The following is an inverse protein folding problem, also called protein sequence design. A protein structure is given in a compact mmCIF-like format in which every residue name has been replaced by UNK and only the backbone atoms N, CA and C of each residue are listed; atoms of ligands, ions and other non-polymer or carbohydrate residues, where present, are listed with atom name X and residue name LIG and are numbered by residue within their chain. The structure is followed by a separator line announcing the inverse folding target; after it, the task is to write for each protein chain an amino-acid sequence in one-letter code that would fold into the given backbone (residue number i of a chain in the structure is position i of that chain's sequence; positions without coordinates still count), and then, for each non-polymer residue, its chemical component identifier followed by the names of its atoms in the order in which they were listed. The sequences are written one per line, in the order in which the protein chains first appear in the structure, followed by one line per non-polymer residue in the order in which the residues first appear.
data_IF_497233800811
#
_entry.id   IF_497233800811
#
_cell.length_a   1.000
_cell.length_b   1.000
_cell.length_c   1.000
_cell.angle_alpha   90.00
_cell.angle_beta   90.00
_cell.angle_gamma   90.00
#
_symmetry.space_group_name_H-M   'P 1'
#
loop_
_entity.id
_entity.type
_entity.pdbx_description
1 polymer ?
#
# COMPACT_ATOMS: atom_id res chain seq x y z
N UNK A 1 4.91 7.42 -23.43
CA UNK A 1 4.27 7.84 -22.78
C UNK A 1 2.46 7.56 -22.69
N UNK A 2 2.24 7.63 -24.13
CA UNK A 2 1.37 6.91 -24.83
C UNK A 2 0.56 5.55 -24.07
N UNK A 3 0.78 4.62 -23.92
CA UNK A 3 0.60 3.52 -23.19
C UNK A 3 -0.01 4.25 -21.56
N UNK A 4 0.69 4.87 -20.78
CA UNK A 4 0.68 5.39 -19.75
C UNK A 4 -0.63 5.93 -19.78
N UNK A 5 -1.12 6.90 -20.94
CA UNK A 5 -2.27 7.61 -21.05
C UNK A 5 -3.47 7.03 -21.33
N UNK A 6 -3.47 5.96 -22.37
CA UNK A 6 -4.49 5.12 -22.15
C UNK A 6 -4.74 4.13 -20.79
N UNK A 7 -3.59 3.62 -20.03
CA UNK A 7 -4.47 3.49 -18.73
C UNK A 7 -4.96 4.21 -18.27
N UNK A 8 -4.59 5.80 -17.58
CA UNK A 8 -5.04 6.53 -17.18
C UNK A 8 -6.98 6.76 -17.21
N UNK A 9 -6.85 6.74 -18.69
CA UNK A 9 -8.00 7.05 -19.43
C UNK A 9 -8.90 6.32 -18.79
N UNK A 10 -8.40 4.68 -19.07
CA UNK A 10 -9.31 3.63 -19.25
C UNK A 10 -9.81 3.22 -17.71
N UNK A 11 -8.54 3.65 -16.24
CA UNK A 11 -9.16 4.03 -14.88
C UNK A 11 -9.95 5.03 -14.39
N UNK A 12 -9.78 5.89 -14.98
CA UNK A 12 -10.22 7.31 -15.06
C UNK A 12 -12.02 7.27 -15.24
N UNK A 13 -12.18 6.59 -16.56
CA UNK A 13 -13.78 6.45 -17.12
C UNK A 13 -14.48 5.23 -16.22
N UNK A 14 -13.32 4.16 -16.05
CA UNK A 14 -14.13 3.14 -15.25
C UNK A 14 -14.87 3.25 -14.01
N UNK A 15 -15.75 2.39 -13.63
CA UNK A 15 -16.70 2.54 -12.21
C UNK A 15 -15.72 2.23 -11.12
N UNK A 16 -15.17 0.73 -11.30
CA UNK A 16 -14.58 0.05 -10.36
C UNK A 16 -13.16 0.64 -9.50
N UNK A 17 -12.30 1.46 -9.75
CA UNK A 17 -11.12 2.63 -9.27
C UNK A 17 -12.28 3.09 -8.08
N UNK A 18 -12.99 4.23 -8.77
CA UNK A 18 -13.98 4.82 -7.69
C UNK A 18 -14.02 4.25 -6.59
N UNK A 19 -14.83 2.84 -7.27
CA UNK A 19 -15.77 2.32 -5.88
C UNK A 19 -14.56 1.77 -4.87
N UNK A 20 -13.10 1.60 -5.10
CA UNK A 20 -12.07 1.11 -4.40
C UNK A 20 -11.43 2.34 -3.59
N UNK A 21 -11.77 3.90 -4.10
CA UNK A 21 -11.47 4.84 -3.56
C UNK A 21 -12.42 5.52 -2.41
N UNK A 22 -13.64 4.82 -3.12
CA UNK A 22 -14.50 5.58 -2.34
C UNK A 22 -14.62 4.58 -0.98
N UNK A 23 -14.61 3.53 -1.30
CA UNK A 23 -14.27 2.35 0.07
C UNK A 23 -12.96 2.98 1.44
N UNK A 24 -11.97 3.32 0.61
CA UNK A 24 -10.23 4.03 1.06
C UNK A 24 -10.90 5.05 1.79
N UNK A 25 -11.69 5.94 1.56
CA UNK A 25 -12.28 7.28 1.98
C UNK A 25 -13.26 7.05 2.94
N UNK A 26 -14.03 5.83 2.89
CA UNK A 26 -14.93 5.60 4.18
C UNK A 26 -14.32 4.90 5.45
N UNK A 27 -13.11 3.86 5.23
CA UNK A 27 -12.54 3.05 5.84
C UNK A 27 -11.51 3.77 6.77
N UNK A 28 -10.83 5.47 6.13
CA UNK A 28 -10.44 5.92 6.73
C UNK A 28 -10.78 7.09 8.06
N UNK A 29 -11.93 7.45 7.41
CA UNK A 29 -13.22 8.05 8.22
C UNK A 29 -13.19 7.10 9.23
N UNK A 30 -13.59 5.67 9.49
CA UNK A 30 -14.26 5.09 10.22
C UNK A 30 -12.83 4.89 11.27
N UNK A 31 -11.78 4.53 10.72
CA UNK A 31 -10.22 4.06 11.47
C UNK A 31 -9.89 5.33 12.45
N UNK A 32 -9.96 6.58 11.92
CA UNK A 32 -9.86 8.04 12.79
C UNK A 32 -10.81 8.33 13.87
N UNK A 33 -12.31 7.99 13.17
CA UNK A 33 -13.23 8.06 14.59
C UNK A 33 -12.91 6.71 15.93
N UNK A 34 -12.16 5.63 15.58
CA UNK A 34 -12.83 4.32 15.99
C UNK A 34 -11.50 5.46 16.79
N UNK A 35 -10.16 5.89 16.53
CA UNK A 35 -8.91 5.88 17.67
C UNK A 35 -9.89 7.29 18.49
N UNK A 36 -10.66 8.38 17.88
CA UNK A 36 -11.06 9.30 18.98
C UNK A 36 -11.79 8.64 19.97
N UNK A 37 -12.69 7.80 19.44
CA UNK A 37 -14.01 7.42 20.61
C UNK A 37 -12.77 6.11 21.66
N UNK A 38 -11.89 5.53 21.06
CA UNK A 38 -11.03 4.82 22.35
C UNK A 38 -10.06 5.98 22.82
N UNK A 39 -9.64 7.17 22.71
CA UNK A 39 -9.30 7.85 23.63
C UNK A 39 -10.42 8.57 24.22
N UNK A 40 -12.11 8.74 24.40
CA UNK A 40 -12.96 9.39 24.76
C UNK A 40 -13.18 8.20 25.57
N UNK A 41 -12.68 7.39 25.74
CA UNK A 41 -13.92 6.10 26.42
C UNK A 41 -14.83 5.51 26.18
N UNK A 42 -15.41 6.20 25.04
CA UNK A 42 -16.52 5.65 24.38
C UNK A 42 -16.94 4.44 23.88
N UNK A 43 -15.46 3.62 22.92
CA UNK A 43 -15.29 2.69 22.91
C UNK A 43 -14.30 1.85 23.51
N UNK A 44 -14.22 0.28 23.53
CA UNK A 44 -13.04 -0.08 24.32
C UNK A 44 -11.81 -0.42 23.64
N UNK A 45 -10.72 -0.66 24.19
CA UNK A 45 -9.58 -1.10 23.54
C UNK A 45 -9.65 -2.58 22.54
N UNK A 46 -10.14 -3.30 23.53
CA UNK A 46 -10.69 -4.59 22.44
C UNK A 46 -11.34 -4.61 21.58
N UNK A 47 -12.62 -3.48 21.46
CA UNK A 47 -13.12 -3.46 20.41
C UNK A 47 -12.75 -2.84 19.04
N UNK A 48 -11.58 -1.84 19.29
CA UNK A 48 -10.75 -0.92 18.36
C UNK A 48 -9.61 -2.10 17.89
N UNK A 49 -8.74 -2.52 18.75
CA UNK A 49 -8.04 -3.52 18.24
C UNK A 49 -8.26 -5.38 17.70
N UNK A 50 -9.51 -5.91 18.03
CA UNK A 50 -9.70 -6.36 16.89
C UNK A 50 -11.31 -5.74 15.76
N UNK A 51 -11.92 -5.88 15.54
CA UNK A 51 -13.38 -5.73 14.52
C UNK A 51 -12.56 -4.76 13.59
N UNK A 52 -12.29 -2.99 14.45
CA UNK A 52 -12.15 -1.95 13.88
C UNK A 52 -10.52 -1.93 13.18
N UNK A 53 -9.71 -2.71 13.61
CA UNK A 53 -8.53 -2.67 13.27
C UNK A 53 -8.55 -3.04 11.80
N UNK A 54 -9.34 -3.74 11.15
CA UNK A 54 -9.62 -4.00 9.75
C UNK A 54 -9.69 -2.60 8.94
N UNK A 55 -10.23 -1.46 9.61
CA UNK A 55 -10.24 -0.20 8.52
C UNK A 55 -8.94 0.72 8.79
N UNK A 56 -7.85 -0.22 9.05
CA UNK A 56 -6.29 0.17 9.25
C UNK A 56 -6.05 0.27 7.94
N UNK A 57 -5.25 1.38 7.92
CA UNK A 57 -4.32 1.62 6.42
C UNK A 57 -3.78 0.17 5.81
N UNK A 58 -2.99 -0.33 7.00
CA UNK A 58 -1.84 -1.66 6.33
C UNK A 58 -3.05 -3.02 5.97
N UNK A 59 -4.40 -3.19 6.59
CA UNK A 59 -5.37 -4.12 6.44
C UNK A 59 -5.81 -3.60 5.12
N UNK A 60 -6.22 -2.46 4.73
CA UNK A 60 -6.82 -2.03 3.43
C UNK A 60 -6.29 -1.96 2.31
N UNK A 61 -4.56 -1.51 2.76
CA UNK A 61 -3.83 -1.27 1.54
C UNK A 61 -3.48 -2.94 0.89
N UNK A 62 -3.75 -3.82 2.25
CA UNK A 62 -3.21 -5.43 1.75
C UNK A 62 -5.02 -5.66 0.45
N UNK A 63 -6.07 -5.09 1.17
CA UNK A 63 -7.13 -5.78 0.64
C UNK A 63 -7.93 -5.03 -0.57
N UNK A 64 -7.43 -3.87 -0.66
CA UNK A 64 -8.10 -2.66 -1.77
C UNK A 64 -6.88 -2.50 -2.80
N UNK A 65 -5.75 -2.96 -2.31
CA UNK A 65 -4.03 -3.06 -3.21
C UNK A 65 -4.45 -4.53 -4.17
N UNK A 66 -4.83 -5.61 -3.38
CA UNK A 66 -4.64 -6.71 -3.86
C UNK A 66 -5.95 -6.29 -5.56
N UNK A 67 -7.43 -5.71 -4.67
CA UNK A 67 -8.60 -5.55 -5.69
C UNK A 67 -8.10 -4.36 -6.97
N UNK A 68 -7.05 -3.61 -6.51
CA UNK A 68 -6.58 -2.47 -7.35
C UNK A 68 -5.63 -3.45 -8.13
N UNK A 69 -5.07 -4.27 -7.73
CA UNK A 69 -3.73 -5.13 -9.29
C UNK A 69 -4.76 -6.07 -9.92
N UNK A 70 -5.84 -6.66 -9.58
CA UNK A 70 -7.00 -7.24 -10.81
C UNK A 70 -6.90 -6.24 -11.64
N UNK A 71 -7.74 -5.11 -11.11
CA UNK A 71 -8.19 -3.81 -12.10
C UNK A 71 -7.36 -3.51 -12.80
N UNK A 72 -6.08 -2.99 -12.49
CA UNK A 72 -5.21 -1.76 -13.00
C UNK A 72 -4.23 -3.36 -13.85
N UNK A 73 -3.85 -4.54 -13.04
CA UNK A 73 -2.73 -5.27 -13.82
C UNK A 73 -3.26 -6.53 -15.11
N UNK A 74 -4.59 -6.83 -14.52
CA UNK A 74 -4.33 -8.17 -15.39
C UNK A 74 -5.79 -7.71 -16.29
N UNK A 75 -6.55 -6.56 -16.39
CA UNK A 75 -7.58 -6.19 -17.85
C UNK A 75 -7.67 -6.09 -18.72
N UNK A 76 -5.63 -5.74 -19.06
CA UNK A 76 -5.11 -5.83 -20.29
C UNK A 76 -4.57 -7.37 -20.95
N UNK A 77 -4.38 -8.45 -19.65
CA UNK A 77 -4.28 -9.58 -20.53
C UNK A 77 -6.00 -10.37 -21.01
N UNK A 78 -6.78 -9.87 -19.65
CA UNK A 78 -8.00 -10.63 -20.51
C UNK A 78 -8.64 -9.76 -21.86
N UNK A 79 -8.17 -8.42 -22.03
CA UNK A 79 -8.54 -8.21 -23.73
C UNK A 79 -7.56 -7.82 -24.81
N UNK A 80 -6.73 -9.31 -24.75
CA UNK A 80 -5.29 -9.04 -25.47
C UNK A 80 -4.36 -7.41 -25.26
N UNK A 81 -4.30 -6.86 -25.10
CA UNK A 81 -3.71 -5.40 -24.87
C UNK A 81 -2.08 -5.62 -24.66
N UNK A 82 -1.83 -6.51 -24.07
CA UNK A 82 -0.68 -7.19 -24.25
C UNK A 82 -0.10 -7.47 -25.14
N UNK A 83 -0.78 -8.86 -25.74
CA UNK A 83 0.20 -9.22 -27.28
C UNK A 83 -0.46 -8.08 -28.54
N UNK A 84 -1.10 -7.36 -28.42
CA UNK A 84 -1.22 -6.21 -29.38
C UNK A 84 -0.24 -5.07 -29.04
N UNK A 85 0.39 -4.63 -27.72
CA UNK A 85 1.36 -4.15 -27.58
C UNK A 85 2.61 -4.68 -28.28
N UNK A 86 2.77 -6.00 -27.59
CA UNK A 86 3.93 -6.64 -28.11
C UNK A 86 4.21 -6.40 -29.67
N UNK A 87 3.03 -6.93 -30.23
CA UNK A 87 2.81 -6.87 -31.70
C UNK A 87 3.19 -5.55 -32.31
N UNK A 88 2.51 -4.55 -31.60
CA UNK A 88 2.86 -3.24 -32.35
C UNK A 88 3.90 -2.77 -31.85
N UNK A 89 5.15 -3.54 -31.51
CA UNK A 89 6.34 -2.71 -31.85
C UNK A 89 7.06 -2.33 -30.25
N UNK A 90 6.04 -2.50 -29.50
CA UNK A 90 6.59 -1.70 -27.66
C UNK A 90 7.22 -3.28 -27.15
N UNK A 91 8.64 -2.38 -26.65
CA UNK A 91 9.19 -2.87 -26.07
C UNK A 91 8.89 -4.12 -24.38
N UNK A 92 8.86 -5.25 -24.09
CA UNK A 92 7.99 -5.72 -22.56
C UNK A 92 8.52 -5.25 -21.66
N UNK A 93 10.14 -4.37 -21.44
CA UNK A 93 9.89 -3.88 -20.32
C UNK A 93 9.74 -2.40 -20.14
N UNK A 94 9.12 -1.81 -21.40
CA UNK A 94 8.39 -0.64 -21.19
C UNK A 94 6.68 -0.71 -20.82
N UNK A 95 6.79 -1.99 -21.23
CA UNK A 95 5.11 -2.70 -20.67
C UNK A 95 5.24 -2.95 -19.82
N UNK A 96 5.93 -3.50 -19.16
CA UNK A 96 5.75 -3.51 -17.10
C UNK A 96 6.14 -2.62 -16.19
N UNK A 97 7.18 -0.98 -16.72
CA UNK A 97 7.00 0.06 -16.41
C UNK A 97 6.10 0.72 -16.08
N UNK A 98 5.02 0.69 -17.48
CA UNK A 98 4.04 1.03 -17.53
C UNK A 98 3.12 1.47 -16.09
N UNK A 99 2.40 -0.80 -16.36
CA UNK A 99 2.01 -1.07 -15.27
C UNK A 99 2.51 -0.76 -13.63
N UNK A 100 3.60 -0.85 -13.89
CA UNK A 100 4.12 -0.78 -12.27
C UNK A 100 3.54 1.00 -11.91
N UNK A 101 3.95 1.86 -13.22
CA UNK A 101 3.58 3.27 -12.25
C UNK A 101 1.62 3.54 -12.38
N UNK A 102 1.33 3.22 -13.31
CA UNK A 102 -0.32 3.03 -13.43
C UNK A 102 -0.73 2.42 -11.86
N UNK A 103 0.03 1.22 -11.71
CA UNK A 103 -0.32 0.41 -10.30
C UNK A 103 0.05 1.70 -8.91
N UNK A 104 1.35 1.96 -8.84
CA UNK A 104 1.74 2.78 -8.06
C UNK A 104 0.72 4.08 -7.87
N UNK A 105 0.07 4.72 -9.24
CA UNK A 105 -0.39 5.38 -8.87
C UNK A 105 -2.30 5.48 -8.39
N UNK A 106 -2.39 4.09 -8.48
CA UNK A 106 -3.74 3.83 -8.38
C UNK A 106 -3.57 3.78 -6.48
N UNK A 107 -2.41 2.96 -6.10
CA UNK A 107 -2.13 2.47 -4.93
C UNK A 107 -1.95 4.02 -4.09
N UNK A 108 -1.15 5.00 -4.54
CA UNK A 108 -0.88 6.26 -4.04
C UNK A 108 -2.53 6.81 -3.67
N UNK A 109 -3.22 6.88 -4.80
CA UNK A 109 -4.58 7.29 -4.67
C UNK A 109 -5.60 6.46 -3.44
N UNK A 110 -5.30 5.26 -3.67
CA UNK A 110 -5.90 4.55 -2.89
C UNK A 110 -5.45 4.59 -1.03
N UNK A 111 -4.36 5.24 -0.70
CA UNK A 111 -3.52 5.69 0.34
C UNK A 111 -3.78 7.17 0.80
N UNK A 112 -4.53 7.95 -0.05
CA UNK A 112 -4.58 9.43 -0.18
C UNK A 112 -5.34 9.72 1.02
N UNK A 113 -6.67 9.01 1.17
CA UNK A 113 -7.62 9.58 1.80
C UNK A 113 -6.90 9.63 3.57
N UNK A 114 -6.17 8.42 3.91
CA UNK A 114 -5.52 8.33 5.31
C UNK A 114 -4.62 9.33 5.41
N UNK A 115 -3.88 9.79 4.33
CA UNK A 115 -2.74 10.85 4.56
C UNK A 115 -3.67 12.01 4.80
N UNK A 116 -5.12 12.44 4.41
CA UNK A 116 -5.63 13.80 4.25
C UNK A 116 -6.24 13.65 5.74
N UNK A 117 -6.84 12.47 6.23
CA UNK A 117 -7.36 12.30 7.33
C UNK A 117 -6.51 12.68 8.79
N UNK A 118 -4.98 12.06 8.74
CA UNK A 118 -3.98 12.40 9.34
C UNK A 118 -3.59 14.29 9.65
N UNK A 119 -3.08 14.76 8.20
CA UNK A 119 -3.12 15.83 7.88
C UNK A 119 -4.19 16.63 8.97
N UNK A 120 -5.13 17.12 8.45
CA UNK A 120 -6.51 17.18 9.22
C UNK A 120 -6.60 17.47 10.90
N UNK A 121 -6.86 16.18 10.95
CA UNK A 121 -6.72 15.76 12.73
C UNK A 121 -5.71 16.04 13.67
N UNK A 122 -4.02 15.78 12.88
CA UNK A 122 -2.95 16.17 13.50
C UNK A 122 -2.94 17.46 13.62
N UNK A 123 -3.49 18.28 13.07
CA UNK A 123 -4.08 19.66 13.73
C UNK A 123 -4.90 20.53 14.20
N UNK A 124 -5.58 19.56 14.78
CA UNK A 124 -7.05 19.52 15.90
C UNK A 124 -6.21 19.35 17.02
N UNK A 125 -6.89 20.15 18.21
CA UNK A 125 -6.70 19.33 19.76
C UNK A 125 -7.42 18.72 19.70
N UNK A 126 -8.05 17.36 19.04
CA UNK A 126 -8.91 16.39 19.36
C UNK A 126 -7.70 15.47 19.84
N UNK A 127 -8.15 14.56 20.94
CA UNK A 127 -7.47 13.57 21.30
C UNK A 127 -7.94 12.29 20.40
N UNK A 128 -6.56 11.57 20.44
CA UNK A 128 -6.59 10.16 19.63
C UNK A 128 -6.03 9.13 20.20
N UNK A 129 -6.07 8.21 20.13
CA UNK A 129 -5.33 6.68 20.73
C UNK A 129 -4.80 5.38 19.88
N UNK A 130 -3.65 5.51 20.01
CA UNK A 130 -3.29 4.02 19.36
C UNK A 130 -3.26 3.29 20.20
N UNK A 131 -4.03 1.99 19.13
CA UNK A 131 -4.50 1.15 19.64
C UNK A 131 -3.88 -0.20 19.06
N UNK A 132 -2.99 0.21 17.88
CA UNK A 132 -2.63 -0.46 16.65
C UNK A 132 -1.36 0.00 16.23
N UNK A 133 -0.57 -0.54 15.84
CA UNK A 133 0.71 -0.34 15.42
C UNK A 133 0.89 0.10 13.99
N UNK A 134 0.06 1.20 13.37
CA UNK A 134 0.29 1.89 12.27
C UNK A 134 0.23 3.49 12.11
N UNK A 135 1.08 3.67 10.71
CA UNK A 135 1.60 5.16 10.79
C UNK A 135 0.33 6.43 11.06
N UNK A 136 -0.53 5.99 10.51
CA UNK A 136 -1.94 7.32 11.01
C UNK A 136 -1.89 7.55 12.14
N UNK A 137 -2.31 6.37 13.33
CA UNK A 137 -2.58 5.88 14.73
C UNK A 137 -0.94 6.97 15.42
N UNK A 138 -0.13 6.48 15.07
CA UNK A 138 1.26 6.81 15.63
C UNK A 138 1.07 8.52 15.39
N UNK A 139 0.67 8.77 14.24
CA UNK A 139 0.76 10.21 14.33
C UNK A 139 0.09 11.35 15.36
N UNK A 140 -1.34 10.41 14.72
CA UNK A 140 -2.35 11.07 15.30
C UNK A 140 -2.24 11.20 16.84
N UNK A 141 -2.06 10.09 17.54
CA UNK A 141 -1.27 9.45 18.98
C UNK A 141 -0.42 10.86 19.23
N UNK A 142 0.78 10.70 19.08
CA UNK A 142 1.73 11.89 18.89
C UNK A 142 1.59 13.41 19.02
N UNK A 143 0.73 13.67 17.55
CA UNK A 143 0.32 15.17 17.06
C UNK A 143 -0.36 15.83 18.37
N UNK A 144 -1.17 15.16 19.42
CA UNK A 144 -1.86 15.84 20.37
C UNK A 144 -0.43 15.74 21.75
N UNK A 145 0.67 16.27 21.39
CA UNK A 145 1.88 15.98 22.48
C UNK A 145 2.50 16.93 21.81
N UNK A 146 2.30 17.53 21.18
CA UNK A 146 3.73 18.06 20.22
C UNK A 146 3.27 20.02 19.79
N UNK A 147 1.85 20.19 19.76
CA UNK A 147 1.57 21.10 19.07
C UNK A 147 1.54 21.84 17.37
N UNK A 148 1.04 22.80 17.15
CA UNK A 148 0.52 22.83 15.86
C UNK A 148 1.93 23.80 15.70
N UNK A 149 2.90 23.29 14.51
CA UNK A 149 4.47 23.93 14.18
C UNK A 149 4.67 23.43 12.75
N UNK A 150 5.46 23.91 11.57
CA UNK A 150 5.45 23.80 10.59
C UNK A 150 6.60 22.48 10.63
N UNK A 151 7.04 21.99 11.51
CA UNK A 151 7.77 21.10 11.30
C UNK A 151 6.96 19.85 11.81
N UNK A 152 5.81 19.93 12.44
CA UNK A 152 4.98 19.05 12.17
C UNK A 152 4.32 18.35 10.87
N UNK A 153 4.49 19.14 10.10
CA UNK A 153 3.89 18.77 8.59
C UNK A 153 4.24 17.62 7.91
N UNK A 154 5.94 18.51 7.74
CA UNK A 154 7.13 18.01 7.59
C UNK A 154 7.41 16.72 7.55
N UNK A 155 7.16 16.21 9.42
CA UNK A 155 7.62 14.99 9.67
C UNK A 155 6.00 13.91 9.22
N UNK A 156 4.89 14.53 8.98
CA UNK A 156 3.36 13.80 8.89
C UNK A 156 3.63 13.13 7.44
N UNK A 157 4.22 14.26 6.48
CA UNK A 157 4.47 14.19 4.69
C UNK A 157 5.53 13.05 4.47
N UNK A 158 6.71 12.96 5.84
CA UNK A 158 7.87 11.79 5.99
C UNK A 158 7.60 10.65 5.97
N UNK A 159 6.83 10.67 7.16
CA UNK A 159 5.95 9.20 7.52
C UNK A 159 5.48 8.80 6.20
N UNK A 160 4.03 9.52 5.81
CA UNK A 160 3.00 8.79 5.35
C UNK A 160 4.29 8.22 3.75
N UNK A 161 4.84 9.36 3.19
CA UNK A 161 5.88 8.85 2.24
C UNK A 161 6.68 7.68 2.08
N UNK A 162 7.06 7.85 3.60
CA UNK A 162 8.12 6.64 3.96
C UNK A 162 6.89 4.79 4.10
N UNK A 163 5.75 5.15 4.29
CA UNK A 163 5.06 4.28 4.41
C UNK A 163 4.18 4.41 3.38
N UNK A 164 4.07 4.91 2.55
CA UNK A 164 3.32 4.96 0.69
C UNK A 164 4.71 3.97 0.32
N UNK A 165 5.94 3.98 0.64
CA UNK A 165 6.97 3.52 -0.02
C UNK A 165 6.93 1.83 0.52
N UNK A 166 7.14 1.55 1.21
CA UNK A 166 6.90 0.32 1.75
C UNK A 166 5.43 -0.17 1.80
N UNK A 167 4.17 0.48 1.19
CA UNK A 167 3.05 -0.27 1.00
C UNK A 167 3.24 -0.33 -1.14
N UNK A 168 4.15 -0.03 -1.62
CA UNK A 168 4.35 0.01 -3.34
C UNK A 168 5.25 -1.44 -3.15
N UNK A 169 6.07 -1.19 -1.80
CA UNK A 169 6.95 -2.67 -1.97
C UNK A 169 6.51 -3.62 -1.65
N UNK A 170 5.16 -3.74 -0.66
CA UNK A 170 4.81 -5.01 -0.10
C UNK A 170 3.81 -5.70 -1.66
N UNK A 171 3.34 -4.50 -2.22
CA UNK A 171 2.12 -4.62 -3.41
C UNK A 171 3.08 -5.12 -4.96
N UNK A 172 4.46 -5.04 -4.34
CA UNK A 172 5.06 -5.09 -6.01
C UNK A 172 5.03 -6.64 -6.32
N UNK A 173 4.68 -7.94 -5.15
CA UNK A 173 4.64 -9.27 -5.59
C UNK A 173 3.43 -9.07 -6.65
N UNK A 174 2.32 -8.64 -6.88
CA UNK A 174 1.26 -8.38 -7.65
C UNK A 174 1.55 -8.34 -8.47
N UNK A 175 2.55 -7.81 -9.43
CA UNK A 175 3.19 -7.26 -11.04
C UNK A 175 3.68 -9.00 -11.34
N UNK A 176 4.31 -9.66 -10.29
CA UNK A 176 5.20 -10.85 -10.53
C UNK A 176 3.59 -11.62 -10.70
N UNK A 177 2.74 -11.68 -10.22
CA UNK A 177 1.55 -12.78 -10.35
C UNK A 177 0.92 -12.64 -11.63
N UNK A 178 0.63 -11.14 -11.55
CA UNK A 178 0.00 -10.98 -12.71
C UNK A 178 0.19 -11.58 -14.26
N UNK A 179 1.79 -11.69 -13.95
CA UNK A 179 2.69 -12.41 -15.56
C UNK A 179 2.51 -13.91 -15.31
N UNK A 180 2.57 -14.64 -14.15
CA UNK A 180 2.33 -15.98 -13.95
C UNK A 180 0.46 -16.22 -13.85
N UNK A 181 -0.47 -15.71 -13.31
CA UNK A 181 -1.72 -16.26 -13.85
C UNK A 181 -2.63 -15.71 -14.76
N UNK A 182 -2.35 -14.50 -15.29
CA UNK A 182 -2.82 -13.76 -16.17
C UNK A 182 -4.34 -13.44 -16.23
N UNK A 183 -5.09 -13.72 -15.08
CA UNK A 183 -6.49 -13.67 -14.36
C UNK A 183 -6.67 -13.29 -13.51
N UNK A 184 -7.74 -11.91 -13.07
CA UNK A 184 -8.04 -11.28 -12.28
C UNK A 184 -8.12 -11.63 -10.56
N UNK A 185 -8.96 -12.74 -10.80
CA UNK A 185 -9.54 -13.37 -9.38
C UNK A 185 -8.08 -13.89 -9.25
N UNK A 186 -7.23 -14.53 -9.35
CA UNK A 186 -6.34 -15.14 -9.34
C UNK A 186 -5.09 -14.13 -8.31
N UNK A 187 -4.76 -13.84 -9.24
CA UNK A 187 -3.72 -12.18 -8.82
C UNK A 187 -4.62 -11.80 -7.69
N UNK A 188 -5.35 -11.22 -7.58
CA UNK A 188 -6.08 -10.69 -6.74
C UNK A 188 -5.84 -11.69 -5.11
N UNK A 189 -6.29 -12.91 -5.43
CA UNK A 189 -6.54 -14.07 -4.17
C UNK A 189 -4.61 -14.17 -3.71
N UNK A 190 -4.27 -14.03 -4.79
CA UNK A 190 -2.36 -14.82 -4.33
C UNK A 190 -2.09 -13.25 -3.64
N UNK A 191 -2.33 -12.16 -4.44
CA UNK A 191 -1.59 -11.02 -3.71
C UNK A 191 -2.35 -10.72 -2.17
N UNK A 192 -3.98 -10.63 -2.23
CA UNK A 192 -4.33 -10.31 -0.73
C UNK A 192 -3.93 -11.92 0.64
N UNK A 193 -3.60 -13.11 0.17
CA UNK A 193 -3.34 -14.03 0.87
C UNK A 193 -1.92 -13.58 0.63
N UNK A 194 -0.56 -13.52 0.25
CA UNK A 194 0.59 -12.70 0.85
C UNK A 194 0.94 -11.67 1.73
N UNK A 195 0.00 -10.98 1.73
CA UNK A 195 -0.15 -9.74 2.75
C UNK A 195 -0.48 -10.18 3.84
N UNK A 196 -1.09 -11.20 3.57
CA UNK A 196 -2.56 -11.39 4.92
C UNK A 196 -1.29 -12.73 6.06
N UNK A 197 -0.67 -13.50 5.09
CA UNK A 197 0.37 -14.40 5.95
C UNK A 197 1.75 -13.62 5.97
N UNK A 198 2.72 -12.75 5.18
CA UNK A 198 3.49 -12.61 5.65
C UNK A 198 3.73 -11.35 6.68
N UNK A 199 2.74 -10.74 7.08
CA UNK A 199 2.48 -9.69 8.28
C UNK A 199 2.80 -10.58 9.15
N UNK A 200 1.85 -11.36 9.55
CA UNK A 200 2.11 -11.97 11.22
C UNK A 200 3.42 -12.99 10.99
N UNK A 201 3.57 -13.78 9.96
CA UNK A 201 4.52 -14.85 9.92
C UNK A 201 5.84 -13.92 10.37
N UNK A 202 5.94 -12.64 10.16
CA UNK A 202 7.04 -11.86 10.62
C UNK A 202 7.47 -12.08 11.82
N UNK A 203 6.35 -12.14 13.13
CA UNK A 203 5.98 -12.30 14.67
C UNK A 203 6.12 -13.73 15.26
N UNK A 204 6.04 -14.60 14.09
CA UNK A 204 6.32 -16.19 14.85
C UNK A 204 7.74 -16.65 15.76
N UNK A 205 8.52 -16.45 15.64
CA UNK A 205 9.70 -16.84 16.14
C UNK A 205 11.07 -15.83 15.43
N UNK A 206 11.98 -15.43 16.20
CA UNK A 206 13.11 -14.43 16.09
C UNK A 206 13.67 -15.18 14.81
N UNK A 207 14.13 -16.52 14.22
CA UNK A 207 14.72 -16.82 13.17
C UNK A 207 13.90 -16.46 11.87
N UNK A 208 12.79 -16.59 11.93
CA UNK A 208 11.13 -15.81 10.40
C UNK A 208 11.63 -14.17 10.76
N UNK A 209 11.75 -13.43 11.85
CA UNK A 209 11.93 -12.55 12.31
C UNK A 209 13.32 -11.90 11.35
N UNK A 210 14.13 -12.70 11.73
CA UNK A 210 15.47 -11.85 11.17
C UNK A 210 15.66 -12.24 9.34
N UNK A 211 14.40 -13.48 8.80
CA UNK A 211 14.59 -13.43 7.53
C UNK A 211 13.90 -12.10 6.73
N UNK A 212 12.62 -11.99 7.81
CA UNK A 212 11.76 -10.63 7.04
C UNK A 212 11.95 -9.40 7.31
N UNK A 213 12.97 -9.50 8.34
CA UNK A 213 13.50 -7.99 8.35
C UNK A 213 14.22 -7.58 7.60
N UNK A 214 14.40 -8.27 6.38
CA UNK A 214 15.29 -7.73 5.06
C UNK A 214 14.26 -7.68 3.75
N UNK A 215 12.92 -8.02 3.92
CA UNK A 215 11.39 -7.79 3.61
C UNK A 215 10.79 -6.27 3.36
N UNK A 216 10.23 -5.84 2.99
CA UNK A 216 9.24 -4.61 3.68
C UNK A 216 7.83 -5.12 4.56
N UNK A 217 7.80 -6.55 4.37
CA UNK A 217 6.67 -7.16 5.22
C UNK A 217 7.15 -7.36 7.01
N UNK A 218 8.56 -7.18 6.96
CA UNK A 218 9.46 -7.01 8.38
C UNK A 218 8.92 -6.39 9.32
N UNK A 219 9.23 -4.61 8.03
CA UNK A 219 9.71 -3.83 8.54
C UNK A 219 8.35 -3.38 9.71
N UNK A 220 9.32 -2.54 10.69
CA UNK A 220 8.47 -2.62 11.77
C UNK A 220 7.69 -1.21 11.81
N UNK A 221 6.29 -1.22 11.57
CA UNK A 221 5.70 0.03 11.23
C UNK A 221 5.39 0.66 13.11
N UNK A 222 5.70 -0.03 14.19
CA UNK A 222 5.24 0.60 15.71
C UNK A 222 6.82 1.73 15.35
N UNK A 223 7.59 1.94 14.97
CA UNK A 223 8.62 3.15 14.71
C UNK A 223 8.38 4.28 13.86
N UNK A 224 7.14 3.68 13.04
CA UNK A 224 7.10 5.20 11.89
C UNK A 224 6.26 6.11 12.62
N UNK A 225 6.79 6.96 13.60
CA UNK A 225 6.16 7.82 14.43
C UNK A 225 6.80 9.12 14.31
N UNK A 226 6.42 10.41 15.16
CA UNK A 226 6.87 11.78 15.01
C UNK A 226 8.12 11.78 15.48
N UNK A 227 8.84 10.52 16.03
CA UNK A 227 10.19 10.67 16.83
C UNK A 227 11.11 9.69 15.74
N UNK A 228 10.67 9.19 14.70
CA UNK A 228 11.64 8.10 14.26
C UNK A 228 13.03 8.48 13.82
N UNK A 229 13.85 7.34 14.25
CA UNK A 229 15.39 7.44 13.98
C UNK A 229 15.81 7.90 12.13
N UNK A 230 16.62 8.60 11.91
CA UNK A 230 17.06 8.66 10.81
C UNK A 230 18.01 7.08 10.08
N UNK A 231 18.67 6.37 11.06
CA UNK A 231 19.01 4.96 10.66
C UNK A 231 17.50 4.47 10.04
N UNK A 232 16.20 4.24 10.87
CA UNK A 232 15.16 3.26 10.70
C UNK A 232 14.50 3.95 9.14
N UNK A 233 14.52 5.14 8.71
CA UNK A 233 14.48 6.06 7.54
C UNK A 233 15.06 5.15 6.37
N UNK A 234 16.16 5.49 6.23
CA UNK A 234 17.58 5.00 5.16
C UNK A 234 17.04 3.37 5.21
N UNK A 235 16.86 2.81 6.42
CA UNK A 235 17.10 0.96 6.31
C UNK A 235 15.82 0.24 5.49
N UNK A 236 14.46 1.68 6.35
CA UNK A 236 13.26 1.19 5.45
C UNK A 236 13.31 1.53 3.52
N UNK A 237 13.64 2.16 3.42
CA UNK A 237 13.92 2.83 2.56
C UNK A 237 14.60 2.04 1.59
N UNK A 238 15.51 1.51 1.91
CA UNK A 238 16.73 0.52 1.09
C UNK A 238 16.37 -0.48 0.59
N UNK A 239 15.38 -1.51 2.07
CA UNK A 239 14.60 -2.60 1.78
C UNK A 239 13.19 -2.56 1.05
N UNK A 240 12.58 -1.57 0.65
CA UNK A 240 11.64 -1.36 0.14
C UNK A 240 11.69 -0.67 -1.45
N UNK A 241 12.88 -0.63 -1.67
CA UNK A 241 13.72 -0.18 -3.02
C UNK A 241 14.18 -1.76 -3.29
N UNK A 242 14.62 -2.40 -2.87
CA UNK A 242 15.54 -3.42 -3.10
C UNK A 242 14.22 -4.89 -3.61
N UNK A 243 13.86 -4.56 -2.64
CA UNK A 243 12.67 -5.80 -3.00
C UNK A 243 11.37 -5.26 -4.69
N UNK A 244 11.21 -4.08 -4.19
CA UNK A 244 10.92 -3.25 -6.13
C UNK A 244 11.55 -3.77 -6.84
N UNK A 245 13.33 -3.63 -7.03
CA UNK A 245 13.94 -3.99 -8.17
C UNK A 245 13.55 -5.67 -7.82
N UNK A 246 14.04 -6.30 -7.39
CA UNK A 246 13.94 -7.56 -7.16
C UNK A 246 12.70 -8.19 -7.95
N UNK A 247 11.75 -7.89 -7.31
CA UNK A 247 10.61 -8.32 -8.29
C UNK A 247 10.08 -8.18 -9.42
N UNK A 248 10.63 -6.57 -9.59
CA UNK A 248 11.07 -6.00 -11.24
C UNK A 248 11.28 -7.05 -12.01
N UNK A 249 12.37 -7.32 -11.92
CA UNK A 249 13.49 -8.52 -12.50
C UNK A 249 12.97 -9.51 -12.92
N UNK A 250 11.95 -10.04 -11.52
CA UNK A 250 11.44 -11.54 -11.69
C UNK A 250 9.87 -11.22 -12.63
N UNK A 251 9.24 -10.37 -12.62
CA UNK A 251 8.13 -9.75 -13.39
C UNK A 251 9.20 -10.12 -14.93
N UNK A 252 10.06 -9.39 -15.45
CA UNK A 252 11.08 -8.78 -16.64
C UNK A 252 11.26 -10.39 -16.88
N UNK A 253 11.76 -11.44 -16.08
CA UNK A 253 12.12 -12.80 -16.25
C UNK A 253 10.79 -13.79 -17.03
N UNK A 254 10.05 -13.72 -16.28
CA UNK A 254 8.60 -14.52 -16.38
C UNK A 254 8.06 -13.77 -17.94
N UNK A 255 8.34 -12.61 -18.15
CA UNK A 255 7.54 -12.09 -18.90
C UNK A 255 8.38 -12.00 -20.39
N UNK A 256 9.34 -12.03 -20.25
CA UNK A 256 10.98 -12.74 -21.33
C UNK A 256 10.14 -14.39 -21.66
N UNK A 257 9.91 -15.22 -20.96
CA UNK A 257 9.69 -16.87 -20.81
C UNK A 257 8.41 -17.28 -20.90
N UNK A 258 7.61 -16.23 -21.20
CA UNK A 258 6.03 -16.14 -21.67
C UNK A 258 5.92 -16.32 -23.15
N UNK A 259 5.45 -17.64 -23.59
CA UNK A 259 5.13 -17.27 -24.93
C UNK A 259 4.31 -16.63 -25.18
N UNK A 260 3.85 -15.05 -25.72
CA UNK A 260 3.25 -14.67 -26.19
C UNK A 260 2.34 -14.56 -27.71
N UNK A 261 1.54 -16.19 -27.06
CA UNK A 261 0.58 -16.23 -28.36
C UNK A 261 -0.86 -15.72 -28.89
#
# INVERSE_FOLDING_TARGET
MQLLKADFFKLSRSISPWTVFILSILSAIIFAASSHYVSTGSLSLEAASGTLSLFSETQMMALLGSIAAGICLTADFENKIIENAVSGGYSRNTIIINKIISFFILIALLYLPYIIITVIFAFTNTAFSGFIPTPTLNILAGAAEQGATAGLLGKIILISGLSLLIFFSQLMVSVFYMFLFKKAVFVIAATYMTSLILGPISSLNDKVHSVMAYTPYGIDLSQLTLGMSGEFIVKSMIISLLFIFIFYLASLLIFRKAEVK
#
